data_IF_903622721673
#
_entry.id   IF_903622721673
#
_cell.length_a   1.000
_cell.length_b   1.000
_cell.length_c   1.000
_cell.angle_alpha   90.00
_cell.angle_beta   90.00
_cell.angle_gamma   90.00
#
_symmetry.space_group_name_H-M   'P 1'
#
loop_
_entity.id
_entity.type
_entity.pdbx_description
1 polymer ?
#
# COMPACT_ATOMS: atom_id res chain seq x y z
N UNK A 1 2.38 -0.23 31.43
CA UNK A 1 2.28 -0.79 30.46
C UNK A 1 1.49 -1.37 29.16
N UNK A 2 1.09 -1.07 28.61
CA UNK A 2 0.06 -1.92 27.79
C UNK A 2 0.86 -3.11 27.56
N UNK A 3 0.36 -4.34 27.13
CA UNK A 3 1.09 -5.61 25.86
C UNK A 3 1.03 -4.81 24.97
N UNK A 4 2.35 -4.37 24.27
CA UNK A 4 2.56 -4.02 22.83
C UNK A 4 2.43 -5.52 22.12
N UNK A 5 1.28 -5.35 21.90
CA UNK A 5 1.46 -6.36 20.67
C UNK A 5 2.02 -6.00 19.45
N UNK A 6 3.00 -6.93 19.50
CA UNK A 6 3.78 -7.09 18.37
C UNK A 6 2.98 -7.34 16.65
N UNK A 7 2.41 -6.63 15.94
CA UNK A 7 1.98 -6.81 15.07
C UNK A 7 3.46 -6.87 13.85
N UNK A 8 4.31 -7.80 13.54
CA UNK A 8 4.65 -7.91 12.44
C UNK A 8 4.40 -7.99 11.14
N UNK A 9 4.80 -7.52 10.27
CA UNK A 9 4.85 -8.10 8.82
C UNK A 9 5.96 -7.51 7.67
N UNK A 10 6.14 -7.76 6.78
CA UNK A 10 7.01 -7.58 6.05
C UNK A 10 6.64 -7.43 4.70
N UNK A 11 6.67 -5.84 4.89
CA UNK A 11 6.35 -5.46 3.09
C UNK A 11 7.21 -5.39 1.95
N UNK A 12 8.90 -5.44 2.33
CA UNK A 12 10.23 -5.81 1.28
C UNK A 12 9.97 -6.97 1.31
N UNK A 13 9.08 -8.04 1.84
CA UNK A 13 9.62 -9.80 1.42
C UNK A 13 8.25 -10.00 1.05
N UNK A 14 7.16 -9.94 1.32
CA UNK A 14 6.02 -10.07 1.29
C UNK A 14 5.32 -9.59 -0.25
N UNK A 15 5.78 -10.40 -1.54
CA UNK A 15 5.59 -9.81 -2.56
C UNK A 15 3.87 -9.99 -3.36
N UNK A 16 3.15 -11.23 -2.58
CA UNK A 16 2.16 -11.07 -3.20
C UNK A 16 0.90 -10.09 -2.67
N UNK A 17 0.93 -8.97 -1.82
CA UNK A 17 -0.09 -8.11 -1.53
C UNK A 17 -0.31 -6.94 -2.77
N UNK A 18 0.10 -7.08 -3.31
CA UNK A 18 -0.18 -6.36 -5.04
C UNK A 18 -0.65 -7.15 -5.97
N UNK A 19 -1.18 -8.37 -5.54
CA UNK A 19 -1.80 -8.87 -6.25
C UNK A 19 -3.43 -8.79 -6.28
N UNK A 20 -4.10 -8.68 -7.44
CA UNK A 20 -5.58 -8.64 -7.68
C UNK A 20 -6.03 -8.93 -6.98
N UNK A 21 -7.16 -8.84 -6.48
CA UNK A 21 -8.26 -9.16 -5.57
C UNK A 21 -7.75 -9.32 -4.01
N UNK A 22 -6.33 -9.24 -3.73
CA UNK A 22 -6.20 -10.32 -2.35
C UNK A 22 -6.45 -8.09 -1.54
N UNK A 23 -5.88 -7.40 -2.12
CA UNK A 23 -6.51 -6.03 -1.19
C UNK A 23 -8.27 -6.14 -0.81
N UNK A 24 -9.05 -6.69 -2.10
CA UNK A 24 -10.03 -6.28 -1.72
C UNK A 24 -10.78 -7.25 -0.63
N UNK A 25 -10.44 -8.70 -0.89
CA UNK A 25 -10.61 -9.71 0.07
C UNK A 25 -10.38 -9.61 1.25
N UNK A 26 -9.09 -8.43 1.67
CA UNK A 26 -8.97 -8.63 2.96
C UNK A 26 -9.55 -7.02 3.58
N UNK A 27 -9.71 -6.21 2.58
CA UNK A 27 -11.10 -5.39 3.15
C UNK A 27 -12.58 -5.70 3.38
N UNK A 28 -12.76 -6.93 2.47
CA UNK A 28 -14.23 -7.50 3.11
C UNK A 28 -14.46 -7.84 4.35
N UNK A 29 -13.04 -8.61 4.58
CA UNK A 29 -12.48 -9.22 5.52
C UNK A 29 -12.96 -7.77 7.40
N UNK A 30 -12.34 -6.86 7.18
CA UNK A 30 -12.34 -6.36 7.84
C UNK A 30 -13.55 -5.44 7.93
N UNK A 31 -14.35 -4.92 6.65
CA UNK A 31 -15.75 -4.62 6.41
C UNK A 31 -16.91 -5.44 7.16
N UNK A 32 -16.68 -7.13 7.63
CA UNK A 32 -17.88 -7.51 8.29
C UNK A 32 -17.21 -7.68 9.74
N UNK A 33 -16.16 -7.71 9.85
CA UNK A 33 -15.07 -7.85 11.25
C UNK A 33 -15.75 -5.95 11.76
N UNK A 34 -16.44 -5.02 11.40
CA UNK A 34 -16.59 -3.60 11.72
C UNK A 34 -18.39 -3.51 11.61
N UNK A 35 -18.57 -4.36 10.63
CA UNK A 35 -20.16 -4.60 10.81
C UNK A 35 -20.58 -5.45 11.87
N UNK A 36 -19.54 -6.58 12.54
CA UNK A 36 -20.02 -7.63 13.79
C UNK A 36 -19.72 -6.43 14.81
N UNK A 37 -18.39 -6.13 15.32
CA UNK A 37 -17.90 -4.68 16.26
C UNK A 37 -18.28 -3.43 16.17
N UNK A 38 -18.87 -2.62 16.43
CA UNK A 38 -19.28 -1.14 16.25
C UNK A 38 -18.48 -0.89 16.95
N UNK A 39 -17.21 0.68 16.85
CA UNK A 39 -16.31 0.85 17.66
C UNK A 39 -16.57 1.74 18.68
N UNK A 40 -16.32 1.11 19.47
CA UNK A 40 -16.64 1.39 21.16
C UNK A 40 -16.07 1.96 21.75
N UNK A 41 -14.69 2.61 21.33
CA UNK A 41 -13.56 3.61 21.52
C UNK A 41 -13.32 4.85 20.35
N UNK A 42 -13.79 5.76 20.45
CA UNK A 42 -12.84 6.82 20.00
C UNK A 42 -11.27 6.67 20.27
N UNK A 43 -10.19 6.40 18.82
CA UNK A 43 -9.54 6.71 18.43
C UNK A 43 -8.74 8.16 18.48
N UNK A 44 -9.70 9.27 18.91
CA UNK A 44 -9.27 10.40 18.51
C UNK A 44 -9.55 10.96 20.27
N UNK A 45 -10.06 10.17 21.10
CA UNK A 45 -10.06 10.48 22.80
C UNK A 45 -9.02 10.92 23.67
N UNK A 46 -7.86 10.71 22.46
CA UNK A 46 -6.53 11.45 23.49
C UNK A 46 -5.82 12.84 22.74
N UNK A 47 -6.65 13.21 21.85
CA UNK A 47 -6.91 14.30 21.08
C UNK A 47 -7.58 15.74 21.86
N UNK A 48 -7.18 16.77 21.67
CA UNK A 48 -7.68 17.68 22.35
C UNK A 48 -8.91 18.32 21.12
N UNK A 49 -10.18 18.22 21.34
CA UNK A 49 -11.15 19.27 19.91
C UNK A 49 -10.50 19.42 19.33
N UNK A 50 -11.03 19.76 17.93
CA UNK A 50 -10.55 20.38 16.95
C UNK A 50 -11.19 22.15 16.75
N UNK A 51 -10.16 23.18 17.44
CA UNK A 51 -10.86 24.15 17.44
C UNK A 51 -10.61 24.73 16.00
N UNK A 52 -11.96 24.44 15.34
CA UNK A 52 -12.03 25.37 13.93
C UNK A 52 -12.31 26.39 13.71
N UNK A 53 -11.80 27.50 15.10
CA UNK A 53 -11.90 28.81 15.11
C UNK A 53 -10.84 28.90 15.30
N UNK A 54 -9.53 28.45 15.56
CA UNK A 54 -8.13 28.31 16.11
C UNK A 54 -7.54 29.85 15.35
N UNK A 55 -7.88 30.01 13.98
CA UNK A 55 -7.24 31.31 13.08
C UNK A 55 -8.30 32.06 12.92
N UNK A 56 -9.56 32.23 13.28
CA UNK A 56 -10.73 33.24 13.09
C UNK A 56 -9.94 34.30 13.42
N UNK A 57 -9.41 35.39 12.65
CA UNK A 57 -9.62 36.37 12.87
C UNK A 57 -11.57 37.15 12.79
N UNK A 58 -11.72 38.52 13.81
CA UNK A 58 -12.56 39.14 13.79
C UNK A 58 -13.27 39.79 12.34
N UNK A 59 -12.69 39.92 11.47
CA UNK A 59 -12.90 40.18 10.01
C UNK A 59 -13.67 38.74 9.77
N UNK A 60 -12.25 37.51 9.44
CA UNK A 60 -13.30 36.48 8.89
C UNK A 60 -14.79 36.24 9.40
N UNK A 61 -15.13 36.34 11.13
CA UNK A 61 -16.53 36.46 11.95
C UNK A 61 -17.25 37.05 11.25
N UNK A 62 -17.09 38.57 10.78
CA UNK A 62 -17.89 39.39 10.39
C UNK A 62 -17.92 38.94 9.01
N UNK A 63 -17.41 38.49 8.24
CA UNK A 63 -17.54 38.22 6.44
C UNK A 63 -18.48 36.81 6.52
N UNK A 64 -18.11 35.98 7.51
CA UNK A 64 -18.90 34.57 7.66
C UNK A 64 -20.11 34.79 8.02
N UNK A 65 -20.29 35.79 9.29
CA UNK A 65 -21.85 36.76 9.23
C UNK A 65 -22.58 37.09 8.51
N UNK A 66 -21.73 38.21 7.59
CA UNK A 66 -22.35 38.28 6.16
C UNK A 66 -22.81 37.48 5.41
N UNK A 67 -21.72 36.29 5.03
CA UNK A 67 -22.51 35.07 4.38
C UNK A 67 -23.65 34.31 4.78
N UNK A 68 -23.63 34.23 6.02
CA UNK A 68 -24.53 33.52 6.74
C UNK A 68 -26.35 34.33 6.46
N UNK A 69 -25.93 35.54 6.50
CA UNK A 69 -26.93 36.54 6.42
C UNK A 69 -27.37 36.91 4.97
N UNK A 70 -26.74 36.29 3.69
CA UNK A 70 -26.59 36.09 2.32
C UNK A 70 -26.51 37.80 1.85
N UNK A 71 -25.50 38.38 2.58
CA UNK A 71 -25.74 40.09 2.12
C UNK A 71 -24.74 39.75 1.19
N UNK A 72 -24.89 40.15 -0.12
CA UNK A 72 -23.52 40.44 -0.74
C UNK A 72 -22.60 41.72 -0.23
N UNK A 73 -21.20 40.88 -1.01
CA UNK A 73 -20.25 42.29 -0.38
C UNK A 73 -20.88 43.53 -1.05
N UNK A 74 -20.13 44.71 -0.36
CA UNK A 74 -20.26 46.45 -0.65
C UNK A 74 -18.94 46.14 -1.71
N UNK A 75 -19.75 47.05 -3.09
CA UNK A 75 -18.88 47.28 -4.21
C UNK A 75 -17.58 48.51 -4.20
N UNK A 76 -16.88 48.17 -3.95
CA UNK A 76 -15.90 49.23 -3.82
C UNK A 76 -16.26 50.54 -4.41
N UNK A 77 -16.44 51.75 -3.80
CA UNK A 77 -16.78 53.17 -4.22
C UNK A 77 -15.26 53.93 -4.71
N UNK A 78 -15.71 53.73 -5.88
CA UNK A 78 -14.36 54.37 -7.05
C UNK A 78 -14.25 55.71 -6.81
N UNK A 79 -15.39 56.62 -7.16
CA UNK A 79 -15.56 57.82 -7.15
C UNK A 79 -14.91 58.75 -6.43
N UNK A 80 -14.35 58.77 -5.18
CA UNK A 80 -13.64 59.27 -3.95
C UNK A 80 -12.02 59.34 -5.19
N UNK A 81 -11.51 58.65 -5.93
CA UNK A 81 -10.22 58.37 -7.47
C UNK A 81 -10.60 59.26 -8.73
N UNK A 82 -12.06 59.26 -8.84
CA UNK A 82 -12.35 60.34 -9.99
C UNK A 82 -12.93 62.12 -9.75
N UNK A 83 -12.85 62.77 -10.56
CA UNK A 83 -13.54 63.88 -10.56
C UNK A 83 -14.56 64.02 -10.71
N UNK A 84 -15.87 63.17 -10.65
CA UNK A 84 -16.74 63.45 -11.05
C UNK A 84 -17.48 65.11 -11.29
N UNK A 85 -17.90 65.86 -11.81
CA UNK A 85 -18.59 67.39 -11.42
C UNK A 85 -19.89 67.00 -11.06
N UNK A 86 -20.32 67.90 -10.12
CA UNK A 86 -22.05 67.87 -9.51
C UNK A 86 -23.14 66.95 -10.43
N UNK A 87 -23.53 66.24 -10.01
CA UNK A 87 -24.82 65.57 -10.63
C UNK A 87 -25.94 66.60 -11.62
N UNK A 88 -26.34 66.54 -12.92
CA UNK A 88 -26.94 67.35 -13.62
C UNK A 88 -27.63 67.68 -12.90
N UNK A 89 -28.87 66.67 -12.14
CA UNK A 89 -30.10 67.54 -11.36
C UNK A 89 -29.73 68.65 -10.40
N UNK A 90 -28.53 68.61 -10.22
CA UNK A 90 -27.79 69.42 -8.66
C UNK A 90 -26.76 70.57 -8.49
N UNK A 91 -26.68 71.01 -10.12
CA UNK A 91 -25.97 72.39 -10.47
C UNK A 91 -26.58 73.36 -9.79
N UNK A 92 -27.61 73.57 -9.19
CA UNK A 92 -28.13 74.84 -7.81
C UNK A 92 -27.48 74.52 -6.86
N UNK A 93 -26.81 73.20 -6.46
CA UNK A 93 -27.06 73.07 -4.88
C UNK A 93 -25.50 73.60 -4.63
N UNK A 94 -25.20 74.60 -3.96
CA UNK A 94 -23.81 75.24 -3.30
C UNK A 94 -23.19 73.84 -2.69
N UNK A 95 -23.98 73.24 -2.01
CA UNK A 95 -23.15 71.91 -1.48
C UNK A 95 -22.48 70.49 -2.08
N UNK A 96 -23.48 70.58 -3.17
CA UNK A 96 -22.52 69.32 -4.43
C UNK A 96 -21.60 70.16 -4.74
N UNK A 97 -21.40 71.40 -5.11
CA UNK A 97 -20.64 72.31 -6.00
C UNK A 97 -19.23 72.24 -4.41
N UNK A 98 -19.53 72.23 -3.59
CA UNK A 98 -18.82 72.07 -2.05
C UNK A 98 -18.25 70.86 -1.89
N UNK A 99 -18.80 69.69 -1.90
CA UNK A 99 -18.18 68.23 -2.14
C UNK A 99 -17.05 67.52 -3.43
N UNK A 100 -17.97 68.73 -4.18
CA UNK A 100 -16.68 68.56 -6.01
C UNK A 100 -15.24 68.59 -5.62
N UNK A 101 -15.33 70.18 -5.12
CA UNK A 101 -14.36 70.64 -4.78
C UNK A 101 -13.17 70.20 -3.22
N UNK A 102 -13.83 69.96 -2.70
CA UNK A 102 -13.11 68.89 -1.21
C UNK A 102 -12.63 67.70 -1.79
N UNK A 103 -13.42 67.20 -2.91
CA UNK A 103 -12.87 65.55 -3.45
C UNK A 103 -11.48 66.21 -4.14
N UNK A 104 -11.52 67.33 -4.77
CA UNK A 104 -10.75 67.92 -6.26
C UNK A 104 -9.31 68.51 -4.82
N UNK A 105 -9.73 68.74 -4.01
CA UNK A 105 -8.24 69.26 -2.86
C UNK A 105 -7.80 67.38 -2.56
N UNK A 106 -8.73 66.66 -1.66
CA UNK A 106 -8.27 65.53 -1.47
C UNK A 106 -7.76 64.75 -2.76
N UNK A 107 -7.84 64.50 -3.90
CA UNK A 107 -7.38 64.12 -5.18
C UNK A 107 -6.15 64.76 -5.54
N UNK A 108 -5.64 66.21 -5.06
CA UNK A 108 -4.47 66.96 -5.52
C UNK A 108 -3.74 66.41 -4.54
N UNK A 109 -3.84 66.59 -2.99
CA UNK A 109 -3.13 65.69 -2.30
C UNK A 109 -3.08 64.24 -2.50
N UNK A 110 -3.62 63.29 -2.67
CA UNK A 110 -3.20 62.01 -3.03
C UNK A 110 -2.13 62.04 -4.29
N UNK A 111 -2.51 62.65 -5.43
CA UNK A 111 -1.48 63.25 -5.99
C UNK A 111 0.33 63.45 -5.84
N UNK A 112 -0.04 64.61 -4.91
CA UNK A 112 1.33 64.68 -4.33
C UNK A 112 1.93 63.98 -3.65
N UNK A 113 0.98 63.08 -2.41
CA UNK A 113 1.63 62.04 -1.87
C UNK A 113 2.19 60.67 -3.16
N UNK A 114 1.35 59.96 -3.72
CA UNK A 114 1.74 59.71 -5.09
C UNK A 114 3.09 59.54 -5.76
N UNK A 115 3.23 61.25 -6.43
CA UNK A 115 4.58 61.53 -6.72
C UNK A 115 5.58 61.28 -6.00
N UNK A 116 5.35 61.84 -4.43
CA UNK A 116 6.72 61.27 -3.25
C UNK A 116 6.74 60.15 -3.42
N UNK A 117 6.06 59.18 -3.12
CA UNK A 117 5.98 57.86 -3.28
C UNK A 117 6.84 57.24 -4.64
N UNK A 118 6.64 57.60 -5.33
CA UNK A 118 7.25 57.46 -6.71
C UNK A 118 8.57 57.84 -7.35
N UNK A 119 9.06 58.80 -6.45
CA UNK A 119 10.12 59.19 -6.29
C UNK A 119 10.78 58.78 -5.17
N UNK A 120 10.23 58.15 -4.08
CA UNK A 120 11.14 56.99 -3.05
C UNK A 120 11.28 55.80 -4.04
N UNK A 121 10.11 55.33 -4.50
CA UNK A 121 10.42 53.82 -5.42
C UNK A 121 11.12 53.98 -6.71
N UNK A 122 11.67 55.07 -7.08
CA UNK A 122 12.75 55.31 -8.30
C UNK A 122 13.74 55.23 -7.79
N UNK A 123 13.82 56.28 -6.27
CA UNK A 123 15.48 56.13 -5.50
C UNK A 123 15.78 54.99 -5.13
N UNK A 124 14.98 53.90 -4.37
CA UNK A 124 15.27 52.94 -3.94
C UNK A 124 14.97 51.50 -3.96
N UNK A 125 13.60 51.72 -4.97
CA UNK A 125 13.02 50.15 -5.36
C UNK A 125 13.55 49.13 -5.64
N UNK A 126 14.77 49.66 -6.78
CA UNK A 126 15.49 48.51 -7.64
C UNK A 126 16.46 47.81 -6.36
N UNK A 127 17.02 48.29 -5.68
CA UNK A 127 17.84 47.65 -4.51
C UNK A 127 16.93 47.05 -3.37
N UNK A 128 15.59 47.59 -2.75
CA UNK A 128 15.05 47.33 -2.14
C UNK A 128 14.27 45.67 -2.78
N UNK A 129 14.15 45.37 -4.02
CA UNK A 129 13.92 44.33 -4.48
C UNK A 129 15.07 43.03 -4.66
N UNK A 130 15.78 43.71 -4.72
CA UNK A 130 17.02 42.98 -4.87
C UNK A 130 17.38 42.35 -3.63
N UNK A 131 17.36 43.00 -2.63
CA UNK A 131 17.67 42.72 -1.03
C UNK A 131 16.14 41.64 -0.74
N UNK A 132 15.26 41.63 -0.97
CA UNK A 132 13.73 41.05 -1.06
C UNK A 132 14.18 39.82 -1.73
N UNK A 133 15.01 39.58 -2.83
CA UNK A 133 15.32 38.37 -3.72
C UNK A 133 16.06 37.67 -3.11
N UNK A 134 16.95 38.04 -2.67
CA UNK A 134 18.52 37.75 -2.05
C UNK A 134 17.88 36.78 -0.77
N UNK A 135 16.28 37.06 -0.22
CA UNK A 135 16.29 36.53 1.45
C UNK A 135 15.38 35.51 0.82
N UNK A 136 14.59 35.84 -0.02
CA UNK A 136 13.85 34.54 -1.05
C UNK A 136 14.59 33.30 -1.61
N UNK A 137 15.45 33.89 -2.02
CA UNK A 137 16.50 32.36 -2.77
C UNK A 137 16.85 31.87 -1.56
N UNK A 138 17.58 32.71 -0.36
CA UNK A 138 18.20 31.86 0.56
C UNK A 138 17.07 31.36 1.18
N UNK A 139 15.80 31.75 1.32
CA UNK A 139 14.65 30.98 2.20
C UNK A 139 14.62 29.58 1.19
N UNK A 140 14.53 29.97 -0.09
CA UNK A 140 13.94 28.86 -0.76
C UNK A 140 15.21 27.57 -1.00
N UNK A 141 16.15 27.79 -0.87
CA UNK A 141 17.26 27.08 -0.72
C UNK A 141 17.89 26.55 0.47
N UNK A 142 17.23 26.91 1.92
CA UNK A 142 16.80 26.18 2.61
C UNK A 142 16.04 25.46 2.75
N UNK A 143 14.71 25.40 2.07
CA UNK A 143 13.85 24.92 1.85
C UNK A 143 13.68 23.53 1.43
N UNK A 144 14.57 23.58 0.24
CA UNK A 144 15.37 22.99 -0.59
C UNK A 144 16.35 22.10 0.05
N UNK A 145 17.13 22.28 0.72
CA UNK A 145 18.01 21.27 1.47
C UNK A 145 17.27 20.64 2.99
N UNK A 146 16.36 21.41 3.46
CA UNK A 146 15.58 20.55 4.58
C UNK A 146 14.71 19.04 4.12
N UNK A 147 14.29 19.35 2.87
CA UNK A 147 13.40 18.64 2.17
C UNK A 147 14.52 17.28 1.30
N UNK A 148 15.55 17.57 0.94
CA UNK A 148 16.83 16.46 0.94
C UNK A 148 17.24 16.01 1.66
N UNK A 149 17.13 16.82 3.22
CA UNK A 149 17.93 16.18 4.11
C UNK A 149 16.84 14.91 4.83
N UNK A 150 15.25 15.32 5.32
CA UNK A 150 14.21 14.75 5.21
C UNK A 150 14.55 13.38 4.53
N UNK A 151 14.38 13.75 2.79
CA UNK A 151 14.69 12.93 1.87
C UNK A 151 15.56 11.89 2.30
N UNK A 152 16.76 12.36 2.61
CA UNK A 152 17.67 11.40 2.84
C UNK A 152 17.34 10.21 4.05
N UNK A 153 17.25 10.93 5.34
CA UNK A 153 16.45 10.10 6.41
C UNK A 153 15.62 9.47 5.97
N UNK A 154 14.59 9.14 5.53
CA UNK A 154 13.23 8.47 5.06
C UNK A 154 13.86 7.10 4.47
N UNK A 155 14.98 7.79 3.49
CA UNK A 155 15.54 6.48 2.94
C UNK A 155 16.59 5.39 3.32
N UNK A 156 17.14 5.96 4.39
CA UNK A 156 18.07 5.49 5.49
C UNK A 156 17.06 4.18 6.44
N UNK A 157 15.89 5.09 6.73
CA UNK A 157 15.07 4.49 7.31
C UNK A 157 14.54 3.16 6.47
N UNK A 158 14.24 3.50 5.61
CA UNK A 158 13.60 2.54 4.23
C UNK A 158 14.37 1.51 4.39
N UNK A 159 15.78 1.87 3.73
CA UNK A 159 17.10 0.79 3.49
C UNK A 159 16.98 0.31 4.79
N UNK A 160 17.33 0.76 6.31
CA UNK A 160 17.07 -0.39 7.38
C UNK A 160 16.34 -1.23 7.71
N UNK A 161 15.00 -0.84 7.28
CA UNK A 161 13.92 -1.57 7.03
C UNK A 161 14.28 -2.79 6.56
N UNK A 162 14.45 -2.36 5.02
CA UNK A 162 14.46 -3.64 3.89
C UNK A 162 15.41 -4.48 4.11
N UNK A 163 16.21 -3.95 4.87
CA UNK A 163 17.36 -5.09 5.13
C UNK A 163 16.79 -6.07 6.11
N UNK A 164 16.30 -5.48 7.67
CA UNK A 164 16.11 -5.81 8.46
C UNK A 164 15.14 -6.99 8.44
N UNK A 165 13.55 -6.55 7.17
CA UNK A 165 12.94 -7.44 6.72
C UNK A 165 13.59 -8.88 5.91
N UNK A 166 13.93 -8.52 4.80
CA UNK A 166 14.97 -9.73 4.48
C UNK A 166 15.82 -10.31 5.29
N UNK A 167 16.31 -10.30 5.92
CA UNK A 167 17.40 -10.70 6.80
C UNK A 167 16.43 -11.65 7.89
N UNK A 168 15.21 -11.19 7.94
CA UNK A 168 14.35 -12.35 9.02
C UNK A 168 13.41 -13.03 8.06
N UNK A 169 13.11 -12.76 6.60
CA UNK A 169 12.26 -13.38 5.84
C UNK A 169 13.43 -14.48 5.37
N UNK A 170 14.83 -14.37 5.17
CA UNK A 170 15.41 -15.79 5.29
C UNK A 170 15.37 -16.31 5.88
N UNK A 171 15.60 -16.21 7.09
CA UNK A 171 15.38 -17.11 8.64
C UNK A 171 13.93 -17.78 8.40
N UNK A 172 12.92 -16.87 7.91
CA UNK A 172 11.47 -17.73 8.17
C UNK A 172 11.79 -18.41 6.81
N UNK A 173 11.73 -18.61 6.03
CA UNK A 173 12.04 -19.69 4.51
C UNK A 173 12.83 -20.90 4.74
N UNK A 174 13.73 -20.43 5.58
CA UNK A 174 14.78 -21.50 6.41
C UNK A 174 13.83 -22.51 6.99
N UNK A 175 13.56 -21.87 7.98
CA UNK A 175 12.71 -22.48 8.95
C UNK A 175 11.76 -23.27 8.52
N UNK A 176 10.72 -22.43 7.43
CA UNK A 176 9.75 -22.80 6.73
C UNK A 176 10.67 -24.45 5.70
N UNK A 177 11.67 -24.70 5.53
CA UNK A 177 12.03 -25.58 4.76
C UNK A 177 12.48 -26.98 5.41
N UNK A 178 12.85 -26.08 6.73
CA UNK A 178 13.56 -27.01 8.15
C UNK A 178 11.95 -27.62 8.21
N UNK A 179 10.86 -26.73 8.67
CA UNK A 179 9.56 -27.86 8.96
C UNK A 179 9.12 -28.81 7.84
N UNK A 180 9.07 -28.20 6.55
CA UNK A 180 8.82 -29.07 5.58
C UNK A 180 9.38 -30.44 5.52
N UNK A 181 10.40 -30.11 5.73
CA UNK A 181 11.58 -31.18 5.86
C UNK A 181 11.02 -32.34 6.85
N UNK A 182 10.99 -32.36 7.74
CA UNK A 182 10.59 -32.78 9.05
C UNK A 182 9.25 -33.26 9.14
N UNK A 183 8.46 -33.00 8.15
CA UNK A 183 7.17 -33.04 8.19
C UNK A 183 7.15 -34.16 6.76
N UNK A 184 7.91 -34.61 6.26
CA UNK A 184 8.09 -34.71 4.66
C UNK A 184 8.91 -36.53 5.28
N UNK A 185 9.95 -36.34 6.57
CA UNK A 185 10.64 -37.46 6.83
C UNK A 185 9.54 -38.09 8.00
N UNK A 186 9.06 -37.45 8.62
CA UNK A 186 8.04 -37.86 9.51
C UNK A 186 6.71 -38.65 8.52
N UNK A 187 6.51 -38.41 7.99
CA UNK A 187 5.53 -38.86 6.53
C UNK A 187 6.46 -40.52 6.23
N UNK A 188 7.90 -40.16 5.94
CA UNK A 188 8.50 -41.28 5.11
C UNK A 188 8.39 -42.25 6.61
N UNK A 189 8.78 -42.15 7.59
CA UNK A 189 8.76 -42.71 8.70
C UNK A 189 7.77 -43.79 9.23
N UNK A 190 6.40 -43.19 8.96
CA UNK A 190 4.93 -43.52 9.11
C UNK A 190 4.77 -44.59 7.90
N UNK A 191 4.80 -44.59 6.59
CA UNK A 191 4.87 -45.25 5.38
C UNK A 191 5.78 -46.36 5.48
N UNK A 192 6.64 -45.90 5.87
CA UNK A 192 8.04 -47.30 6.04
C UNK A 192 7.51 -48.08 7.45
N UNK A 193 7.40 -47.60 8.34
CA UNK A 193 6.40 -48.30 9.73
C UNK A 193 5.35 -49.33 9.18
N UNK A 194 4.38 -48.68 8.67
CA UNK A 194 3.18 -49.20 7.49
C UNK A 194 3.30 -50.50 6.75
N UNK A 195 4.06 -50.09 5.68
CA UNK A 195 5.16 -51.28 5.06
C UNK A 195 5.47 -52.62 5.74
N UNK A 196 6.46 -52.43 6.83
CA UNK A 196 6.63 -53.38 8.01
C UNK A 196 5.76 -53.84 8.83
N UNK A 197 4.63 -53.22 8.94
CA UNK A 197 3.46 -53.55 9.21
C UNK A 197 2.65 -54.81 8.72
N UNK A 198 2.38 -54.39 7.59
CA UNK A 198 2.09 -55.08 6.49
C UNK A 198 3.15 -56.54 6.19
N UNK A 199 4.12 -56.43 6.48
CA UNK A 199 5.04 -57.30 6.12
C UNK A 199 5.17 -58.54 6.99
N UNK A 200 5.10 -58.16 8.20
CA UNK A 200 4.53 -58.48 9.77
C UNK A 200 3.40 -59.42 9.46
N UNK A 201 2.52 -59.10 9.18
CA UNK A 201 0.87 -59.45 8.61
C UNK A 201 1.20 -60.58 8.15
N UNK A 202 1.43 -59.91 6.58
CA UNK A 202 1.95 -61.35 6.03
C UNK A 202 2.67 -62.21 6.04
N UNK A 203 3.83 -62.08 7.00
CA UNK A 203 4.73 -63.20 7.33
C UNK A 203 3.98 -64.03 8.87
N UNK A 204 2.63 -63.87 9.52
CA UNK A 204 2.08 -64.20 10.37
C UNK A 204 1.02 -65.15 9.55
N UNK A 205 0.47 -64.42 8.72
CA UNK A 205 -0.66 -65.11 7.71
C UNK A 205 -0.26 -66.41 7.61
N UNK A 206 1.47 -66.54 6.25
CA UNK A 206 1.79 -67.95 6.48
C UNK A 206 2.43 -68.31 7.44
N UNK A 207 2.72 -68.46 8.53
CA UNK A 207 2.87 -69.23 9.58
C UNK A 207 1.50 -69.93 10.30
N UNK A 208 0.63 -69.11 9.92
CA UNK A 208 -0.74 -69.61 10.08
C UNK A 208 -1.23 -70.28 9.40
N UNK A 209 -0.90 -70.49 8.45
CA UNK A 209 -1.31 -71.24 7.11
C UNK A 209 -0.02 -72.64 7.11
N UNK A 210 0.66 -72.24 7.34
CA UNK A 210 2.13 -73.45 7.83
C UNK A 210 1.67 -74.09 9.13
N UNK A 211 1.41 -73.75 10.17
CA UNK A 211 1.02 -74.53 11.16
C UNK A 211 -0.58 -74.82 11.08
N UNK A 212 -1.31 -74.37 10.24
CA UNK A 212 -2.19 -75.30 9.60
C UNK A 212 -2.22 -76.30 8.75
N UNK A 213 -1.18 -76.56 8.14
CA UNK A 213 -0.56 -77.79 7.41
C UNK A 213 -0.07 -78.88 8.32
N UNK A 214 0.79 -78.35 8.96
CA UNK A 214 1.63 -78.85 10.28
C UNK A 214 -0.09 -80.11 11.40
N UNK A 215 -1.13 -79.55 11.24
CA UNK A 215 -1.71 -79.99 11.56
C UNK A 215 -2.95 -80.69 10.86
N UNK A 216 -2.83 -81.36 9.74
CA UNK A 216 -2.94 -82.17 8.37
C UNK A 216 -2.61 -83.58 8.64
N UNK A 217 -2.83 -84.52 9.01
CA UNK A 217 -2.37 -85.80 9.39
C UNK A 217 -2.26 -86.92 8.09
N UNK A 218 -0.86 -86.92 7.71
CA UNK A 218 -0.68 -87.95 6.80
C UNK A 218 -1.92 -89.71 6.25
N UNK A 219 -1.61 -89.67 5.28
CA UNK A 219 -1.61 -90.64 5.05
C UNK A 219 -1.32 -91.71 3.92
N UNK A 220 -0.55 -93.18 4.21
CA UNK A 220 0.85 -94.00 3.75
C UNK A 220 1.11 -93.47 2.26
N UNK A 221 1.90 -94.40 2.00
CA UNK A 221 2.51 -94.53 0.83
C UNK A 221 2.78 -95.89 -0.07
N UNK A 222 2.29 -95.90 -1.27
CA UNK A 222 2.23 -96.76 -1.90
C UNK A 222 2.65 -96.49 -3.38
N UNK A 223 3.55 -97.20 -3.99
CA UNK A 223 4.18 -97.00 -5.36
C UNK A 223 3.49 -97.55 -6.55
N UNK A 224 2.76 -97.51 -7.89
CA UNK A 224 3.62 -97.86 -8.83
C UNK A 224 4.11 -97.00 -10.22
N UNK A 225 4.93 -97.33 -10.94
CA UNK A 225 5.84 -97.82 -11.95
C UNK A 225 5.06 -96.13 -13.43
N UNK A 226 6.24 -96.27 -14.59
CA UNK A 226 6.29 -95.51 -15.44
C UNK A 226 5.29 -96.29 -16.54
N UNK A 227 4.76 -94.92 -17.33
CA UNK A 227 4.70 -95.36 -18.64
C UNK A 227 5.28 -93.42 -19.65
N UNK A 228 6.13 -93.86 -20.67
CA UNK A 228 6.10 -92.87 -21.52
C UNK A 228 5.10 -92.63 -22.16
N UNK A 229 4.63 -91.10 -23.27
CA UNK A 229 5.07 -90.99 -24.44
C UNK A 229 4.61 -89.45 -24.83
N UNK A 230 4.94 -89.21 -26.13
CA UNK A 230 5.18 -87.47 -26.58
C UNK A 230 4.04 -87.28 -27.08
N UNK A 231 4.11 -85.76 -26.98
CA UNK A 231 3.03 -85.23 -28.68
C UNK A 231 2.95 -83.51 -27.16
N UNK A 232 3.51 -82.24 -27.73
CA UNK A 232 4.20 -81.50 -29.13
C UNK A 232 2.84 -80.57 -30.15
N UNK A 233 2.49 -79.92 -29.53
CA UNK A 233 2.91 -78.50 -30.94
C UNK A 233 2.13 -77.54 -30.41
N UNK A 234 3.21 -76.03 -30.52
CA UNK A 234 2.76 -74.88 -30.73
C UNK A 234 1.72 -74.11 -30.23
N UNK A 235 1.42 -72.54 -30.33
CA UNK A 235 2.06 -71.04 -30.94
C UNK A 235 0.53 -70.32 -30.40
N UNK A 236 1.33 -68.82 -30.16
CA UNK A 236 2.28 -68.02 -30.24
C UNK A 236 2.59 -66.84 -28.90
N UNK A 237 2.52 -66.14 -29.12
CA UNK A 237 4.23 -65.30 -29.27
C UNK A 237 3.84 -63.67 -29.59
N UNK A 238 4.69 -63.34 -30.02
CA UNK A 238 5.32 -61.11 -30.02
C UNK A 238 5.07 -60.78 -28.21
N UNK A 239 5.51 -59.55 -28.19
CA UNK A 239 6.30 -58.86 -28.52
C UNK A 239 6.87 -57.56 -28.04
N UNK A 240 7.94 -57.63 -28.66
CA UNK A 240 9.08 -56.38 -28.03
C UNK A 240 8.57 -54.41 -28.66
N UNK A 241 8.61 -53.89 -27.27
CA UNK A 241 8.77 -52.37 -28.05
C UNK A 241 9.86 -51.68 -26.72
N UNK A 242 10.51 -50.83 -27.44
CA UNK A 242 11.48 -50.12 -26.62
C UNK A 242 11.47 -48.17 -27.82
N UNK A 243 12.00 -46.79 -26.76
CA UNK A 243 12.16 -45.77 -27.41
C UNK A 243 10.63 -45.07 -27.05
N UNK A 244 11.22 -44.04 -26.63
CA UNK A 244 12.04 -43.01 -26.87
C UNK A 244 11.65 -41.98 -28.35
N UNK A 245 10.60 -40.98 -27.92
CA UNK A 245 10.50 -39.74 -28.57
C UNK A 245 10.46 -39.52 -27.50
N UNK A 246 11.00 -37.76 -26.67
CA UNK A 246 11.63 -36.51 -27.56
C UNK A 246 11.04 -35.70 -28.66
N UNK A 247 10.10 -34.94 -27.74
CA UNK A 247 9.75 -33.63 -28.31
C UNK A 247 10.17 -32.46 -27.97
N UNK A 248 10.49 -31.50 -28.58
CA UNK A 248 10.76 -29.91 -28.13
C UNK A 248 9.74 -28.58 -29.16
N UNK A 249 9.03 -28.19 -28.65
CA UNK A 249 9.09 -27.18 -29.34
C UNK A 249 8.88 -25.73 -28.36
N UNK A 250 9.72 -24.88 -29.11
CA UNK A 250 10.25 -23.41 -28.37
C UNK A 250 9.42 -22.62 -29.36
N UNK A 251 9.31 -21.49 -28.96
CA UNK A 251 8.83 -20.31 -28.90
C UNK A 251 8.57 -19.16 -27.80
N UNK A 252 8.74 -17.99 -27.50
CA UNK A 252 9.08 -17.09 -28.42
C UNK A 252 7.65 -16.15 -28.94
N UNK A 253 7.47 -14.77 -28.50
CA UNK A 253 8.11 -13.64 -27.73
C UNK A 253 6.80 -13.62 -26.62
N UNK A 254 7.31 -12.23 -25.97
CA UNK A 254 6.91 -11.02 -26.78
C UNK A 254 7.79 -10.16 -25.82
N UNK A 255 8.56 -9.07 -26.00
CA UNK A 255 9.28 -8.35 -25.36
C UNK A 255 8.39 -6.62 -24.34
N UNK A 256 9.66 -6.11 -23.89
CA UNK A 256 9.20 -4.72 -22.84
C UNK A 256 8.01 -3.85 -22.86
N UNK A 257 7.80 -3.59 -21.71
CA UNK A 257 8.10 -1.97 -21.65
C UNK A 257 8.20 -1.36 -20.53
N UNK A 258 9.58 -0.20 -20.64
CA UNK A 258 9.42 1.03 -20.23
C UNK A 258 9.82 1.04 -18.56
#
# INVERSE_FOLDING_TARGET
>A
MANEILVDALPYFDVGFDEAGVREMALAMVDEECRRYKPSKNYLESLPPLNTAAFETDLMKNEFQRLESGVRMETMNTKRYELPAPPTGKLGEIQAWQEAVDNSFAQLEHQSIRYLNLELLQKYGCEAWKIALEVLIGLSARAQKDLSELKKEIQEINWRRKSKQIDTGEKLNRLNQQWAQLVSCNFEIELAIETILQQINNLSQVKEEEAAEEKSPEPESVNNEKVETNGHKEQNGNGSGNSVENDQEDNQEDEEMT
#
